data_IF_573085969554
#
_entry.id   IF_573085969554
#
_cell.length_a   1.000
_cell.length_b   1.000
_cell.length_c   1.000
_cell.angle_alpha   90.00
_cell.angle_beta   90.00
_cell.angle_gamma   90.00
#
_symmetry.space_group_name_H-M   'P 1'
#
loop_
_entity.id
_entity.type
_entity.pdbx_description
1 polymer ?
#
# COMPACT_ATOMS: atom_id res chain seq x y z
N UNK A 1 16.35 0.43 4.88
CA UNK A 1 15.70 0.97 3.44
C UNK A 1 15.62 2.39 3.31
N UNK A 2 15.51 2.84 2.48
CA UNK A 2 15.40 4.58 1.87
C UNK A 2 13.63 4.63 2.50
N UNK A 3 13.63 6.18 2.56
CA UNK A 3 11.77 6.12 2.39
C UNK A 3 11.56 6.59 1.07
N UNK A 4 12.38 6.42 0.07
CA UNK A 4 11.80 6.89 -1.61
C UNK A 4 11.81 5.49 -1.87
N UNK A 5 12.45 4.36 -1.61
CA UNK A 5 12.17 2.62 -1.54
C UNK A 5 11.13 2.22 -0.95
N UNK A 6 11.05 3.16 -0.07
CA UNK A 6 9.25 2.43 0.59
C UNK A 6 8.87 3.13 0.16
N UNK A 7 8.28 4.41 -0.28
CA UNK A 7 7.22 4.77 -1.04
C UNK A 7 7.19 4.06 -2.07
N UNK A 8 8.02 3.97 -2.96
CA UNK A 8 8.56 3.38 -4.36
C UNK A 8 7.43 2.32 -3.94
N UNK A 9 7.57 1.22 -3.63
CA UNK A 9 6.97 0.11 -2.75
C UNK A 9 5.55 0.11 -2.52
N UNK A 10 5.12 0.97 -1.96
CA UNK A 10 3.74 1.44 -1.91
C UNK A 10 3.23 1.70 -3.20
N UNK A 11 3.60 2.70 -4.19
CA UNK A 11 3.03 2.96 -5.49
C UNK A 11 3.02 1.41 -6.28
N UNK A 12 3.87 0.70 -5.75
CA UNK A 12 3.82 -0.56 -6.96
C UNK A 12 2.93 -1.45 -6.26
N UNK A 13 2.83 -1.38 -5.17
CA UNK A 13 1.98 -2.21 -4.60
C UNK A 13 0.40 -1.70 -4.93
N UNK A 14 -0.14 -0.58 -5.04
CA UNK A 14 -1.41 0.22 -5.25
C UNK A 14 -1.63 0.11 -6.29
N UNK A 15 -0.33 0.46 -7.18
CA UNK A 15 -0.96 0.09 -9.07
C UNK A 15 -1.33 -1.37 -9.39
N UNK A 16 -0.45 -2.42 -8.08
CA UNK A 16 -1.18 -4.01 -8.08
C UNK A 16 -2.88 -4.04 -8.47
N UNK A 17 -3.00 -2.99 -7.25
CA UNK A 17 -4.32 -3.54 -6.31
C UNK A 17 -5.35 -2.38 -7.10
N UNK A 18 -5.17 -1.58 -8.08
CA UNK A 18 -5.75 -0.84 -8.50
C UNK A 18 -6.69 -2.04 -9.69
N UNK A 19 -5.65 -2.65 -10.39
CA UNK A 19 -6.42 -3.99 -11.18
C UNK A 19 -7.93 -4.89 -10.59
N UNK A 20 -7.14 -4.91 -9.78
CA UNK A 20 -8.28 -6.07 -8.47
C UNK A 20 -9.56 -4.88 -8.18
N UNK A 21 -9.49 -3.54 -7.37
CA UNK A 21 -10.52 -2.57 -7.91
C UNK A 21 -11.63 -3.02 -9.15
N UNK A 22 -11.00 -2.40 -10.38
CA UNK A 22 -11.97 -2.53 -11.44
C UNK A 22 -12.33 -3.75 -11.61
N UNK A 23 -11.92 -4.96 -11.16
CA UNK A 23 -12.71 -6.42 -11.05
C UNK A 23 -13.53 -6.32 -9.85
N UNK A 24 -13.41 -5.84 -8.73
CA UNK A 24 -13.91 -5.87 -7.89
C UNK A 24 -15.50 -4.75 -8.38
N UNK A 25 -15.17 -3.69 -8.57
CA UNK A 25 -16.68 -2.76 -9.49
C UNK A 25 -17.13 -3.44 -10.53
N UNK A 26 -16.82 -4.77 -11.47
CA UNK A 26 -17.54 -5.44 -12.24
C UNK A 26 -17.98 -6.06 -11.73
N UNK A 27 -18.08 -6.29 -10.42
CA UNK A 27 -18.93 -7.53 -9.69
C UNK A 27 -18.10 -9.06 -8.85
N UNK A 28 -16.81 -8.50 -9.09
CA UNK A 28 -15.71 -10.04 -8.51
C UNK A 28 -15.96 -9.91 -7.21
N UNK A 29 -16.28 -10.45 -6.35
CA UNK A 29 -16.56 -10.52 -4.94
C UNK A 29 -14.74 -11.11 -4.49
N UNK A 30 -13.75 -11.77 -5.10
CA UNK A 30 -12.59 -12.47 -4.57
C UNK A 30 -11.70 -11.24 -4.78
N UNK A 31 -12.13 -10.34 -6.12
CA UNK A 31 -11.01 -8.99 -6.25
C UNK A 31 -11.49 -8.02 -5.00
N UNK A 32 -12.84 -7.74 -5.11
CA UNK A 32 -12.76 -7.27 -2.98
C UNK A 32 -11.49 -7.38 -2.28
N UNK A 33 -12.33 -8.84 -2.05
CA UNK A 33 -11.17 -9.14 -0.84
C UNK A 33 -9.53 -8.95 -0.96
N UNK A 34 -9.04 -8.65 -1.94
CA UNK A 34 -7.55 -8.58 -2.33
C UNK A 34 -7.23 -7.30 -2.39
N UNK A 35 -8.40 -6.08 -2.82
CA UNK A 35 -8.43 -4.94 -2.41
C UNK A 35 -8.66 -4.55 -0.98
N UNK A 36 -9.47 -5.63 0.13
CA UNK A 36 -9.25 -4.70 1.60
C UNK A 36 -7.80 -5.20 1.68
N UNK A 37 -7.39 -6.40 1.49
CA UNK A 37 -6.06 -6.78 1.97
C UNK A 37 -4.62 -5.87 1.32
N UNK A 38 -5.17 -5.49 0.16
CA UNK A 38 -4.24 -3.95 -0.14
C UNK A 38 -3.91 -2.94 0.81
N UNK A 39 -5.11 -2.94 0.96
CA UNK A 39 -5.82 -1.74 1.94
C UNK A 39 -5.13 -1.83 3.34
N UNK A 40 -5.34 -2.51 3.56
CA UNK A 40 -4.76 -3.41 5.25
C UNK A 40 -2.95 -3.08 5.26
N UNK A 41 -2.20 -3.96 3.95
CA UNK A 41 -0.81 -3.55 3.69
C UNK A 41 -0.52 -2.11 3.64
N UNK A 42 -1.28 -1.27 3.16
CA UNK A 42 -1.26 0.41 2.46
C UNK A 42 -0.93 1.06 3.54
N UNK A 43 -2.35 0.47 4.70
CA UNK A 43 -2.37 1.11 6.45
C UNK A 43 -0.94 1.14 7.02
N UNK A 44 -0.53 0.31 6.64
CA UNK A 44 1.05 -0.57 7.49
C UNK A 44 2.18 -0.04 7.17
N UNK A 45 2.00 -0.02 5.80
CA UNK A 45 3.56 0.77 4.99
C UNK A 45 2.87 2.10 5.29
N UNK A 46 2.30 2.73 5.04
CA UNK A 46 1.82 4.18 5.48
C UNK A 46 2.78 4.62 7.13
N UNK A 47 2.15 3.87 7.92
CA UNK A 47 2.72 3.71 9.14
C UNK A 47 4.15 3.82 9.39
N UNK A 48 5.30 2.66 9.02
CA UNK A 48 5.95 2.13 8.73
C UNK A 48 6.93 3.48 8.00
N UNK A 49 6.33 4.37 7.01
CA UNK A 49 7.43 5.42 6.39
C UNK A 49 7.15 6.41 7.36
N UNK A 50 6.07 6.92 7.83
CA UNK A 50 6.08 7.49 9.06
C UNK A 50 7.11 7.55 10.42
N UNK A 51 7.33 6.84 10.46
CA UNK A 51 8.32 6.06 11.61
C UNK A 51 10.12 6.29 11.23
N UNK A 52 10.01 5.55 9.97
CA UNK A 52 11.33 5.85 9.28
C UNK A 52 11.72 7.26 9.32
N UNK A 53 10.84 8.27 8.22
CA UNK A 53 10.47 9.74 8.50
C UNK A 53 11.23 10.62 10.01
N UNK A 54 10.24 10.02 11.18
CA UNK A 54 10.51 10.63 12.35
C UNK A 54 11.90 9.93 13.04
N UNK A 55 12.43 8.96 12.68
CA UNK A 55 13.78 8.56 13.05
C UNK A 55 14.80 9.16 12.07
N UNK A 56 14.88 9.21 11.03
CA UNK A 56 15.67 10.07 10.01
C UNK A 56 15.95 11.52 10.75
N UNK A 57 14.47 12.32 10.98
CA UNK A 57 14.88 13.27 11.50
C UNK A 57 15.85 13.61 13.51
N UNK A 58 15.63 12.73 13.84
CA UNK A 58 16.10 12.66 15.05
C UNK A 58 17.43 12.15 15.23
N UNK A 59 18.17 11.41 14.04
CA UNK A 59 19.50 11.01 13.88
C UNK A 59 20.38 12.36 14.08
#
# INVERSE_FOLDING_TARGET
>A
MSVEAMVQTMIDDLTAALGDAVKHDKGNAAAGTRVRKAMQAAKTAAQDVRTKVQADKNA
#
